data_IF_169119910980
#
_entry.id   IF_169119910980
#
_cell.length_a   1.000
_cell.length_b   1.000
_cell.length_c   1.000
_cell.angle_alpha   90.00
_cell.angle_beta   90.00
_cell.angle_gamma   90.00
#
_symmetry.space_group_name_H-M   'P 1'
#
loop_
_entity.id
_entity.type
_entity.pdbx_description
1 polymer ?
#
# COMPACT_ATOMS: atom_id res chain seq x y z
N UNK A 1 -3.63 -44.41 -4.92
CA UNK A 1 -2.93 -45.84 -4.70
C UNK A 1 -2.68 -45.78 -3.39
N UNK A 2 -2.14 -47.72 -3.20
CA UNK A 2 -1.50 -47.78 -1.74
C UNK A 2 -0.30 -47.71 -1.90
N UNK A 3 0.19 -48.27 -3.65
CA UNK A 3 1.51 -48.35 -4.11
C UNK A 3 1.85 -47.66 -5.37
N UNK A 4 2.49 -47.34 -6.55
CA UNK A 4 2.54 -46.60 -7.20
C UNK A 4 3.53 -48.13 -7.99
N UNK A 5 4.07 -48.72 -7.51
CA UNK A 5 4.64 -50.44 -7.78
C UNK A 5 3.29 -51.37 -8.48
N UNK A 6 1.82 -51.05 -8.60
CA UNK A 6 1.08 -51.76 -8.42
C UNK A 6 0.81 -51.91 -10.07
N UNK A 7 0.42 -53.34 -10.31
CA UNK A 7 0.48 -53.28 -11.88
C UNK A 7 -1.24 -52.50 -12.54
N UNK A 8 -0.68 -51.65 -13.42
CA UNK A 8 -1.39 -51.16 -14.07
C UNK A 8 -0.98 -49.31 -14.42
N UNK A 9 -1.54 -48.98 -15.38
CA UNK A 9 -0.52 -47.68 -15.91
C UNK A 9 -1.53 -46.63 -15.09
N UNK A 10 -2.37 -46.90 -14.33
CA UNK A 10 -3.20 -45.74 -13.07
C UNK A 10 -2.32 -45.50 -11.64
N UNK A 11 -2.03 -46.99 -11.43
CA UNK A 11 -1.53 -46.98 -10.30
C UNK A 11 -0.02 -46.01 -10.28
N UNK A 12 1.03 -45.88 -11.10
CA UNK A 12 1.78 -45.19 -11.54
C UNK A 12 1.35 -43.39 -11.58
N UNK A 13 0.46 -43.03 -12.03
CA UNK A 13 -0.24 -41.60 -12.34
C UNK A 13 -0.60 -41.36 -11.43
N UNK A 14 -1.13 -41.93 -10.38
CA UNK A 14 -1.90 -41.91 -9.04
C UNK A 14 -1.30 -41.50 -7.28
N UNK A 15 -1.67 -40.63 -6.65
CA UNK A 15 -0.97 -40.21 -5.37
C UNK A 15 -0.95 -41.41 -4.67
N UNK A 16 0.10 -41.41 -3.65
CA UNK A 16 -0.04 -42.59 -2.45
C UNK A 16 -0.73 -41.45 -1.46
N UNK A 17 -1.06 -42.36 -0.02
CA UNK A 17 -1.35 -41.51 1.23
C UNK A 17 -0.46 -40.69 1.56
N UNK A 18 0.56 -40.53 1.41
CA UNK A 18 1.38 -39.58 1.95
C UNK A 18 1.36 -38.07 1.01
N UNK A 19 1.77 -38.41 -0.41
CA UNK A 19 1.30 -37.68 -1.27
C UNK A 19 -0.04 -37.00 -1.31
N UNK A 20 -1.02 -37.42 -1.16
CA UNK A 20 -2.71 -36.65 -1.33
C UNK A 20 -2.67 -35.86 0.19
N UNK A 21 -2.09 -36.72 1.15
CA UNK A 21 -2.38 -36.06 2.51
C UNK A 21 -1.34 -34.68 2.35
N UNK A 22 -0.33 -34.47 1.71
CA UNK A 22 0.65 -33.16 1.29
C UNK A 22 -0.23 -32.49 -0.13
N UNK A 23 -0.61 -32.83 -1.12
CA UNK A 23 -1.67 -32.15 -1.59
C UNK A 23 -2.84 -31.13 -1.19
N UNK A 24 -3.37 -32.18 -0.21
CA UNK A 24 -4.48 -31.31 1.01
C UNK A 24 -3.95 -30.15 1.67
N UNK A 25 -2.77 -30.64 2.40
CA UNK A 25 -2.53 -29.67 3.22
C UNK A 25 -1.87 -28.40 2.29
N UNK A 26 -1.30 -28.55 1.22
CA UNK A 26 -1.17 -27.14 0.24
C UNK A 26 -2.31 -26.63 -0.11
N UNK A 27 -3.54 -27.32 -0.85
CA UNK A 27 -4.92 -26.95 -0.86
C UNK A 27 -4.99 -25.93 0.16
N UNK A 28 -5.15 -26.43 1.54
CA UNK A 28 -5.71 -25.26 2.60
C UNK A 28 -4.95 -24.14 2.60
N UNK A 29 -3.46 -24.56 2.60
CA UNK A 29 -2.36 -23.20 2.44
C UNK A 29 -2.90 -22.53 1.37
N UNK A 30 -2.99 -23.06 0.34
CA UNK A 30 -3.00 -21.88 -0.93
C UNK A 30 -4.91 -21.21 -0.53
N UNK A 31 -5.88 -21.62 -0.07
CA UNK A 31 -7.34 -20.99 0.32
C UNK A 31 -6.58 -20.27 1.47
N UNK A 32 -5.99 -20.34 2.00
CA UNK A 32 -5.55 -19.12 3.58
C UNK A 32 -4.67 -18.40 2.45
N UNK A 33 -3.82 -18.19 1.89
CA UNK A 33 -2.75 -17.44 1.07
C UNK A 33 -3.54 -16.94 0.01
N UNK A 34 -4.74 -17.18 -0.63
CA UNK A 34 -5.78 -16.50 -1.34
C UNK A 34 -5.92 -15.50 -0.74
N UNK A 35 -6.31 -15.79 0.29
CA UNK A 35 -7.39 -14.55 1.49
C UNK A 35 -8.53 -13.86 0.95
N UNK A 36 -9.19 -12.59 1.46
CA UNK A 36 -9.94 -11.92 0.49
C UNK A 36 -9.91 -11.56 -0.85
N UNK A 37 -10.94 -11.25 -1.36
CA UNK A 37 -11.12 -10.59 -2.72
C UNK A 37 -11.32 -9.20 -2.30
N UNK A 38 -11.32 -8.46 -1.34
CA UNK A 38 -11.69 -7.35 -0.91
C UNK A 38 -10.59 -6.44 -0.35
N UNK A 39 -10.40 -5.66 -1.45
CA UNK A 39 -9.34 -4.15 -1.61
C UNK A 39 -9.72 -3.35 0.00
N UNK A 40 -9.10 -3.87 0.74
CA UNK A 40 -8.92 -3.49 2.37
C UNK A 40 -7.62 -2.92 3.18
N UNK A 41 -7.41 -2.00 2.85
CA UNK A 41 -5.98 -1.80 4.50
C UNK A 41 -5.99 -2.79 5.89
N UNK A 42 -5.30 -3.30 5.41
CA UNK A 42 -4.96 -4.47 6.81
C UNK A 42 -4.24 -3.61 7.35
N UNK A 43 -4.26 -4.14 9.15
CA UNK A 43 -4.30 -3.79 10.29
C UNK A 43 -2.54 -3.87 10.29
N UNK A 44 -1.33 -4.54 9.56
CA UNK A 44 -0.36 -4.93 9.82
C UNK A 44 0.29 -4.26 8.59
N UNK A 45 -0.51 -3.75 7.59
CA UNK A 45 0.13 -2.49 6.73
C UNK A 45 -0.04 -1.06 7.17
N UNK A 46 -0.83 -0.84 8.56
CA UNK A 46 -0.63 0.48 9.08
C UNK A 46 1.00 1.10 9.69
N UNK A 47 1.66 0.53 10.19
CA UNK A 47 3.23 0.69 10.25
C UNK A 47 4.22 1.14 8.75
N UNK A 48 3.87 0.05 8.01
CA UNK A 48 4.28 0.70 6.88
C UNK A 48 4.48 1.85 5.99
N UNK A 49 3.05 2.01 6.08
CA UNK A 49 2.16 3.47 5.75
C UNK A 49 2.42 4.50 6.12
N UNK A 50 2.58 4.48 7.42
CA UNK A 50 2.87 5.65 8.32
C UNK A 50 4.40 6.11 7.85
N UNK A 51 5.29 4.53 8.12
CA UNK A 51 6.83 5.23 7.80
C UNK A 51 7.18 5.65 6.51
N UNK A 52 6.47 4.82 5.54
CA UNK A 52 6.94 5.34 3.86
C UNK A 52 5.64 6.10 3.13
N UNK A 53 4.55 6.46 3.89
CA UNK A 53 3.45 7.23 3.75
C UNK A 53 3.63 8.24 2.89
N UNK A 54 3.50 8.87 1.73
CA UNK A 54 4.17 9.95 0.99
C UNK A 54 3.13 11.04 0.98
N UNK A 55 3.46 11.77 1.30
CA UNK A 55 3.04 13.44 1.83
C UNK A 55 3.07 14.77 0.89
N UNK A 56 2.76 15.29 0.84
CA UNK A 56 2.49 16.94 -0.11
C UNK A 56 3.31 17.70 0.62
N UNK A 57 4.84 17.91 0.68
CA UNK A 57 5.67 19.17 0.96
C UNK A 57 5.81 19.96 0.19
N UNK A 58 6.22 21.41 0.87
CA UNK A 58 6.77 22.61 0.46
C UNK A 58 8.53 22.34 -0.95
N UNK A 59 7.67 22.61 -1.80
CA UNK A 59 9.01 22.46 -2.86
C UNK A 59 10.30 23.78 -2.49
N UNK A 60 9.99 24.79 -1.89
CA UNK A 60 10.32 25.88 -1.51
C UNK A 60 9.63 26.98 -0.16
N UNK A 61 10.40 27.58 0.44
CA UNK A 61 9.51 28.55 1.46
C UNK A 61 8.57 29.16 0.45
N UNK A 62 7.40 29.37 1.23
CA UNK A 62 6.25 29.72 0.42
C UNK A 62 5.09 30.51 1.68
N UNK A 63 5.10 31.34 0.97
CA UNK A 63 4.67 32.43 2.26
C UNK A 63 3.02 32.73 1.74
N UNK A 64 2.54 33.49 3.53
CA UNK A 64 1.12 33.46 3.36
C UNK A 64 0.60 34.37 2.08
N UNK A 65 -0.41 34.10 1.74
CA UNK A 65 -0.95 34.56 0.67
C UNK A 65 -1.11 34.17 -0.62
N UNK A 66 -0.03 32.97 -1.10
CA UNK A 66 0.52 32.42 -2.12
C UNK A 66 -0.49 31.95 -2.76
N UNK A 67 -0.90 31.84 -4.13
CA UNK A 67 -1.63 30.70 -4.50
C UNK A 67 -0.67 29.34 -4.99
N UNK A 68 -1.28 28.36 -4.76
CA UNK A 68 -0.32 27.32 -4.41
C UNK A 68 -0.02 26.67 -6.22
N UNK A 69 1.01 26.32 -6.85
CA UNK A 69 0.86 25.84 -8.10
C UNK A 69 1.83 24.56 -7.62
N UNK A 70 1.50 23.25 -8.61
CA UNK A 70 2.54 22.49 -9.25
C UNK A 70 3.89 22.82 -8.83
N UNK A 71 4.59 23.59 -9.71
CA UNK A 71 5.95 23.82 -9.03
C UNK A 71 6.21 24.35 -7.69
N UNK A 72 4.95 24.45 -6.84
CA UNK A 72 5.21 25.03 -5.22
C UNK A 72 5.34 23.76 -4.16
N UNK A 73 5.34 22.45 -5.06
CA UNK A 73 4.74 21.29 -4.04
C UNK A 73 5.54 20.29 -4.61
N UNK A 74 6.50 19.43 -3.76
CA UNK A 74 6.89 17.94 -4.03
C UNK A 74 6.01 17.38 -3.15
N UNK A 75 6.74 15.61 -3.45
CA UNK A 75 5.54 14.42 -2.99
C UNK A 75 6.84 13.93 -2.27
N UNK A 76 6.88 13.84 -0.89
CA UNK A 76 7.67 13.28 -0.16
C UNK A 76 7.59 12.49 1.09
N UNK A 77 8.21 11.25 1.99
CA UNK A 77 8.28 10.82 2.99
C UNK A 77 8.48 12.11 4.22
N UNK A 78 6.99 12.09 4.45
CA UNK A 78 7.41 13.42 5.86
C UNK A 78 6.97 13.39 7.45
N UNK A 79 7.82 13.72 8.07
CA UNK A 79 6.76 13.56 9.87
C UNK A 79 6.65 14.71 10.27
N UNK A 80 5.66 14.97 10.91
CA UNK A 80 4.53 14.36 10.53
C UNK A 80 3.96 14.15 8.83
N UNK A 81 3.13 13.29 9.21
CA UNK A 81 2.58 13.14 7.45
C UNK A 81 1.56 14.56 7.55
N UNK A 82 1.86 14.87 6.44
CA UNK A 82 0.82 15.88 5.61
C UNK A 82 -0.40 15.49 4.91
N UNK A 83 -0.68 16.10 4.09
CA UNK A 83 -2.07 15.60 3.23
C UNK A 83 -1.45 14.52 2.46
N UNK A 84 -2.32 13.74 2.26
CA UNK A 84 -1.53 12.81 1.09
C UNK A 84 -1.90 12.81 -0.58
N UNK A 85 -0.79 12.52 -1.28
CA UNK A 85 -1.14 12.93 -2.25
C UNK A 85 -2.59 12.34 -3.48
N UNK A 86 -2.99 11.80 -2.78
CA UNK A 86 -4.52 11.68 -3.25
C UNK A 86 -5.32 13.09 -3.45
N UNK A 87 -4.89 14.10 -2.56
CA UNK A 87 -5.44 15.58 -2.52
C UNK A 87 -4.90 16.54 -3.07
N UNK A 88 -3.41 16.41 -3.61
CA UNK A 88 -2.78 17.01 -4.52
C UNK A 88 -3.56 17.71 -5.20
N UNK A 89 -4.29 17.08 -6.29
CA UNK A 89 -5.22 18.10 -6.82
C UNK A 89 -5.97 19.67 -6.64
N UNK A 90 -6.26 18.96 -5.52
CA UNK A 90 -7.25 19.76 -4.60
C UNK A 90 -6.61 20.57 -4.11
N UNK A 91 -5.65 20.88 -4.01
CA UNK A 91 -3.98 22.05 -3.12
C UNK A 91 -3.93 23.22 -4.45
N UNK A 92 -3.60 22.54 -5.12
CA UNK A 92 -3.73 23.67 -6.41
C UNK A 92 -4.54 24.66 -6.76
N UNK A 93 -4.06 25.55 -7.00
CA UNK A 93 -4.81 26.96 -7.28
C UNK A 93 -5.23 27.30 -5.51
N UNK A 94 -5.55 26.58 -4.49
CA UNK A 94 -6.09 26.83 -2.99
C UNK A 94 -4.23 28.39 -2.51
N UNK A 95 -4.91 28.70 -1.36
CA UNK A 95 -4.31 30.26 -1.01
C UNK A 95 -3.76 29.80 0.36
N UNK A 96 -2.55 30.11 0.49
CA UNK A 96 -2.00 29.86 1.47
C UNK A 96 -2.35 30.68 2.70
N UNK A 97 -2.66 30.26 4.24
CA UNK A 97 -3.05 30.88 5.32
C UNK A 97 -1.94 31.12 6.53
N UNK A 98 -0.81 30.26 6.05
CA UNK A 98 0.14 30.38 7.06
C UNK A 98 1.33 30.43 5.87
N UNK A 99 2.65 31.02 6.62
CA UNK A 99 3.88 30.46 5.90
C UNK A 99 4.33 29.36 6.04
N UNK A 100 4.82 28.63 5.30
CA UNK A 100 5.73 27.03 5.02
C UNK A 100 6.42 27.16 4.86
N UNK A 101 7.94 26.60 5.65
CA UNK A 101 8.97 26.32 4.62
C UNK A 101 9.45 25.31 3.90
N UNK A 102 10.10 25.61 3.15
CA UNK A 102 10.86 24.55 2.10
C UNK A 102 10.69 22.77 3.06
N UNK A 103 10.21 21.81 2.55
CA UNK A 103 10.00 20.49 2.56
C UNK A 103 9.34 20.46 4.26
N UNK A 104 8.74 21.56 4.64
CA UNK A 104 7.76 21.46 5.62
C UNK A 104 6.43 20.56 4.77
N UNK A 105 5.58 19.82 5.81
CA UNK A 105 3.95 18.94 5.28
C UNK A 105 3.43 20.21 4.71
N UNK A 106 2.38 20.09 3.66
CA UNK A 106 1.39 20.97 3.84
C UNK A 106 0.36 20.09 4.57
N UNK A 107 -0.43 21.26 5.76
CA UNK A 107 -1.83 20.55 5.90
C UNK A 107 -3.56 21.08 5.98
N UNK A 108 -4.36 20.35 5.74
CA UNK A 108 -5.90 20.98 5.07
C UNK A 108 -5.69 22.51 5.98
N UNK A 109 -5.48 22.89 6.96
CA UNK A 109 -5.40 24.28 7.98
C UNK A 109 -4.48 25.40 7.50
N UNK A 110 -3.72 25.02 6.61
CA UNK A 110 -3.02 25.89 6.04
C UNK A 110 -3.38 26.89 4.43
N UNK A 111 -4.17 26.20 4.41
CA UNK A 111 -5.03 26.27 2.80
C UNK A 111 -6.80 26.82 2.76
N UNK A 112 -6.52 27.80 2.50
CA UNK A 112 -8.16 28.31 2.21
C UNK A 112 -8.41 27.67 0.72
#
# INVERSE_FOLDING_TARGET
TLSKEWKGSDHVCSLEPDEFAQMVRDIRQVELALGSPIKQFLPCEVPCQDKLGKSVVAAEDLLKGLKISEENIKIKVSHPAGIRCKYLNSLIGKTLVTDIRKDEPINFFDVS
#
